data_IF_058422616339
#
_entry.id   IF_058422616339
#
_cell.length_a   1.000
_cell.length_b   1.000
_cell.length_c   1.000
_cell.angle_alpha   90.00
_cell.angle_beta   90.00
_cell.angle_gamma   90.00
#
_symmetry.space_group_name_H-M   'P 1'
#
loop_
_entity.id
_entity.type
_entity.pdbx_description
1 polymer ?
#
# COMPACT_ATOMS: atom_id res chain seq x y z
N UNK A 1 7.77 -0.22 29.72
CA UNK A 1 8.22 1.42 29.60
C UNK A 1 8.12 2.38 28.77
N UNK A 2 7.89 3.37 29.21
CA UNK A 2 7.25 4.54 28.34
C UNK A 2 7.57 4.52 26.34
N UNK A 3 8.72 4.31 26.24
CA UNK A 3 9.00 3.90 24.74
C UNK A 3 8.00 3.08 23.99
N UNK A 4 7.04 2.13 24.63
CA UNK A 4 6.08 1.18 24.08
C UNK A 4 4.70 2.17 23.94
N UNK A 5 4.81 3.14 24.89
CA UNK A 5 3.67 3.88 25.20
C UNK A 5 3.58 4.79 23.90
N UNK A 6 4.72 5.29 23.73
CA UNK A 6 5.33 6.52 22.47
C UNK A 6 4.86 5.57 21.36
N UNK A 7 5.41 4.52 21.41
CA UNK A 7 5.12 3.73 19.42
C UNK A 7 4.01 3.01 19.40
N UNK A 8 2.87 2.62 20.21
CA UNK A 8 1.82 3.28 20.10
C UNK A 8 0.78 4.93 19.95
N UNK A 9 1.11 5.31 20.55
CA UNK A 9 0.72 6.52 20.16
C UNK A 9 0.77 7.17 18.70
N UNK A 10 2.32 7.01 18.31
CA UNK A 10 2.11 7.22 17.05
C UNK A 10 1.40 6.00 16.20
N UNK A 11 1.10 4.87 16.53
CA UNK A 11 0.06 4.59 15.51
C UNK A 11 -1.06 4.90 15.34
N UNK A 12 -1.55 5.42 16.42
CA UNK A 12 -2.82 5.70 16.66
C UNK A 12 -2.90 7.29 15.35
N UNK A 13 -2.06 8.04 15.68
CA UNK A 13 -1.53 9.36 14.59
C UNK A 13 -1.28 9.06 13.58
N UNK A 14 -0.54 7.76 12.58
CA UNK A 14 -0.31 7.48 11.67
C UNK A 14 -1.93 7.03 11.04
N UNK A 15 -2.77 6.18 11.88
CA UNK A 15 -3.96 5.71 11.83
C UNK A 15 -5.53 6.96 11.42
N UNK A 16 -4.94 8.16 11.79
CA UNK A 16 -5.66 9.15 12.21
C UNK A 16 -5.40 9.75 10.84
N UNK A 17 -3.73 9.96 10.58
CA UNK A 17 -3.58 10.71 9.01
C UNK A 17 -4.11 9.73 7.95
N UNK A 18 -4.05 8.78 8.01
CA UNK A 18 -4.20 7.79 6.95
C UNK A 18 -5.62 8.13 6.65
N UNK A 19 -7.07 8.13 7.49
CA UNK A 19 -8.39 7.83 7.74
C UNK A 19 -8.61 9.67 7.23
N UNK A 20 -7.52 10.16 7.21
CA UNK A 20 -8.17 11.97 6.87
C UNK A 20 -7.59 11.95 5.50
N UNK A 21 -5.94 11.39 4.92
CA UNK A 21 -5.56 11.24 3.53
C UNK A 21 -6.99 10.68 2.83
N UNK A 22 -7.53 9.56 3.41
CA UNK A 22 -8.67 8.60 2.32
C UNK A 22 -10.05 9.49 2.79
N UNK A 23 -10.28 10.16 3.32
CA UNK A 23 -11.41 10.78 3.43
C UNK A 23 -11.78 11.80 2.70
N UNK A 24 -10.58 12.29 1.81
CA UNK A 24 -10.45 12.96 0.68
C UNK A 24 -10.80 12.28 -0.77
N UNK A 25 -11.50 11.06 -0.95
CA UNK A 25 -11.51 10.66 -2.06
C UNK A 25 -13.49 10.02 -1.36
N UNK A 26 -14.12 9.78 -2.76
CA UNK A 26 -15.22 9.21 -2.73
C UNK A 26 -15.08 7.64 -2.51
N UNK A 27 -16.50 7.28 -1.66
CA UNK A 27 -16.86 5.71 -1.75
C UNK A 27 -17.54 5.62 -2.74
N UNK A 28 -16.53 4.22 -3.28
CA UNK A 28 -16.98 3.63 -4.58
C UNK A 28 -17.55 2.63 -4.29
N UNK A 29 -18.99 2.26 -4.74
CA UNK A 29 -19.41 0.55 -4.44
C UNK A 29 -19.59 -0.22 -5.78
N UNK A 30 -19.13 0.59 -7.18
CA UNK A 30 -19.81 0.23 -7.93
C UNK A 30 -18.99 0.76 -9.56
N UNK A 31 -19.06 0.20 -11.15
CA UNK A 31 -18.39 0.90 -12.12
C UNK A 31 -17.05 1.27 -11.80
N UNK A 32 -16.54 0.45 -10.82
CA UNK A 32 -14.62 0.52 -11.23
C UNK A 32 -13.55 -0.73 -11.66
N UNK A 33 -12.94 -0.43 -11.86
CA UNK A 33 -11.62 -1.31 -11.88
C UNK A 33 -10.55 -1.85 -11.31
N UNK A 34 -10.23 -2.59 -10.95
CA UNK A 34 -9.14 -2.88 -9.68
C UNK A 34 -7.85 -2.83 -10.91
N UNK A 35 -6.92 -2.39 -10.28
CA UNK A 35 -5.24 -2.86 -10.85
C UNK A 35 -5.19 -3.30 -10.32
N UNK A 36 -3.55 -4.23 -10.79
CA UNK A 36 -3.02 -5.16 -9.81
C UNK A 36 -2.68 -5.14 -9.07
N UNK A 37 -2.44 -3.12 -8.47
CA UNK A 37 -1.78 -3.24 -7.45
C UNK A 37 -2.87 -3.17 -6.51
N UNK A 38 -3.82 -3.08 -6.36
CA UNK A 38 -5.26 -2.78 -5.73
C UNK A 38 -5.57 -4.34 -5.33
N UNK A 39 -5.48 -5.18 -6.60
CA UNK A 39 -5.61 -6.50 -6.44
C UNK A 39 -4.98 -7.41 -5.09
N UNK A 40 -3.39 -7.09 -5.67
CA UNK A 40 -2.29 -7.22 -4.44
C UNK A 40 -2.12 -6.70 -2.97
N UNK A 41 -2.57 -5.74 -2.66
CA UNK A 41 -3.21 -5.24 -1.42
C UNK A 41 -4.53 -5.72 -0.49
N UNK A 42 -5.72 -5.87 -1.30
CA UNK A 42 -6.99 -6.41 -1.07
C UNK A 42 -6.78 -8.04 -0.39
N UNK A 43 -5.61 -8.66 -1.36
CA UNK A 43 -5.35 -10.24 -0.95
C UNK A 43 -4.24 -10.08 -0.16
N UNK A 44 -3.68 -9.25 0.40
CA UNK A 44 -2.76 -9.00 1.97
C UNK A 44 -4.17 -8.61 2.84
N UNK A 45 -4.85 -7.74 2.59
CA UNK A 45 -5.95 -7.61 3.47
C UNK A 45 -6.51 -8.58 3.95
N UNK A 46 -6.82 -9.40 3.09
CA UNK A 46 -7.53 -10.80 3.37
C UNK A 46 -6.79 -11.61 4.54
N UNK A 47 -5.68 -11.80 3.77
CA UNK A 47 -4.66 -12.52 5.13
C UNK A 47 -4.67 -12.28 6.11
N UNK A 48 -4.21 -10.75 6.41
CA UNK A 48 -5.01 -10.16 8.01
C UNK A 48 -6.06 -10.76 8.47
N UNK A 49 -6.95 -10.48 7.69
CA UNK A 49 -8.22 -10.57 8.56
C UNK A 49 -8.21 -12.18 8.99
N UNK A 50 -7.78 -13.39 8.19
CA UNK A 50 -7.41 -14.57 9.06
C UNK A 50 -6.80 -14.45 10.03
N UNK A 51 -5.52 -13.72 9.84
CA UNK A 51 -4.69 -13.79 10.73
C UNK A 51 -4.85 -13.24 12.20
N UNK A 52 -5.81 -12.18 12.23
CA UNK A 52 -6.16 -11.49 12.95
C UNK A 52 -7.92 -12.43 13.87
N UNK A 53 -8.52 -13.07 12.85
CA UNK A 53 -9.75 -13.85 13.69
C UNK A 53 -9.00 -14.92 14.34
N UNK A 54 -8.24 -15.85 14.07
CA UNK A 54 -6.99 -16.60 14.78
C UNK A 54 -6.69 -16.30 16.35
N UNK A 55 -6.29 -14.85 16.03
CA UNK A 55 -5.62 -14.52 16.63
C UNK A 55 -6.91 -13.85 18.09
N UNK A 56 -8.09 -13.88 17.69
CA UNK A 56 -9.44 -13.65 18.06
C UNK A 56 -9.62 -14.55 18.98
N UNK A 57 -9.70 -15.70 18.09
CA UNK A 57 -10.49 -17.09 18.56
C UNK A 57 -9.56 -17.77 19.42
N UNK A 58 -8.71 -17.73 19.40
CA UNK A 58 -7.35 -17.89 20.62
C UNK A 58 -6.56 -17.44 21.56
N UNK A 59 -7.47 -15.72 22.09
CA UNK A 59 -7.30 -15.29 22.65
C UNK A 59 -6.46 -14.49 22.83
N UNK A 60 -5.67 -14.37 21.63
CA UNK A 60 -4.68 -13.40 21.94
C UNK A 60 -4.30 -12.36 20.78
N UNK A 61 -5.17 -11.43 21.75
CA UNK A 61 -5.12 -10.09 21.25
C UNK A 61 -4.13 -9.07 20.76
N UNK A 62 -2.72 -9.63 21.19
CA UNK A 62 -1.43 -9.12 21.12
C UNK A 62 -1.16 -9.65 19.71
N UNK A 63 -1.27 -11.04 19.20
CA UNK A 63 -1.15 -11.38 17.73
C UNK A 63 -1.89 -10.83 16.74
N UNK A 64 -3.22 -10.25 16.96
CA UNK A 64 -4.14 -8.99 16.16
C UNK A 64 -3.58 -7.58 15.70
N UNK A 65 -3.47 -7.35 17.24
CA UNK A 65 -2.62 -5.79 16.91
C UNK A 65 -1.32 -5.72 16.46
N UNK A 66 -0.26 -6.74 16.89
CA UNK A 66 0.48 -6.50 16.17
C UNK A 66 0.27 -7.03 14.30
N UNK A 67 -0.09 -7.72 14.09
CA UNK A 67 -0.67 -8.08 12.82
C UNK A 67 -1.26 -6.92 11.70
N UNK A 68 -2.14 -5.77 12.04
CA UNK A 68 -2.62 -4.84 12.30
C UNK A 68 -1.86 -3.81 11.98
N UNK A 69 -0.78 -3.97 13.09
CA UNK A 69 0.52 -2.83 12.93
C UNK A 69 1.06 -2.98 11.79
N UNK A 70 1.50 -3.93 11.71
CA UNK A 70 2.47 -4.24 10.16
C UNK A 70 2.12 -3.90 8.89
N UNK A 71 0.57 -4.33 8.60
CA UNK A 71 0.14 -4.18 7.44
C UNK A 71 -0.55 -2.84 7.58
N UNK A 72 -0.97 -2.06 8.84
CA UNK A 72 -1.02 -0.91 8.66
C UNK A 72 0.24 0.18 7.99
N UNK A 73 1.08 0.20 8.78
CA UNK A 73 2.00 0.43 8.66
C UNK A 73 3.18 0.59 7.69
N UNK A 74 3.82 -0.72 7.71
CA UNK A 74 4.60 -1.30 6.78
C UNK A 74 4.41 -1.71 5.38
N UNK A 75 2.90 -1.52 5.64
CA UNK A 75 2.33 -2.50 4.16
C UNK A 75 1.96 -1.61 3.30
N UNK A 76 0.32 -1.30 3.87
CA UNK A 76 -0.54 -0.41 3.50
C UNK A 76 -0.34 1.33 3.34
N UNK A 77 0.43 2.16 4.35
CA UNK A 77 0.89 2.98 4.36
C UNK A 77 2.30 3.71 3.74
N UNK A 78 3.30 2.82 4.00
CA UNK A 78 4.80 3.20 3.42
C UNK A 78 4.96 2.80 1.96
N UNK A 79 3.70 1.82 1.47
CA UNK A 79 4.00 1.29 0.53
C UNK A 79 3.09 1.74 -0.50
N UNK A 80 1.72 1.28 -0.32
CA UNK A 80 0.32 1.02 -0.96
C UNK A 80 0.05 2.28 -1.26
N UNK A 81 -0.39 3.52 -0.03
CA UNK A 81 -0.69 4.30 -0.33
C UNK A 81 0.18 5.57 -0.83
N UNK A 82 1.69 5.17 -0.95
CA UNK A 82 2.48 5.86 -2.13
C UNK A 82 1.67 6.07 -3.14
N UNK A 83 2.22 4.79 -3.67
CA UNK A 83 2.01 4.33 -4.92
C UNK A 83 0.58 4.21 -5.65
N UNK A 84 -0.59 4.21 -4.96
CA UNK A 84 -1.88 4.29 -5.53
C UNK A 84 -2.46 6.27 -5.52
N UNK A 85 -1.40 6.87 -4.79
CA UNK A 85 -1.89 8.58 -4.81
C UNK A 85 -1.62 9.02 -6.04
N UNK A 86 -0.98 8.32 -7.09
CA UNK A 86 -0.76 9.11 -8.92
C UNK A 86 -2.45 8.95 -9.40
N UNK A 87 -3.01 7.54 -9.03
CA UNK A 87 -4.55 7.11 -9.48
C UNK A 87 -5.83 7.55 -8.87
N UNK A 88 -5.21 7.79 -7.72
CA UNK A 88 -6.23 7.98 -6.96
C UNK A 88 -6.91 9.77 -6.89
N UNK A 89 -5.88 10.65 -6.99
CA UNK A 89 -6.30 11.78 -7.77
C UNK A 89 -6.18 11.94 -9.21
N UNK A 90 -5.46 11.12 -10.14
CA UNK A 90 -5.29 11.05 -11.66
C UNK A 90 -5.23 12.55 -12.41
N UNK A 91 -4.47 13.49 -11.55
CA UNK A 91 -4.35 14.46 -11.64
C UNK A 91 -4.21 15.12 -13.52
N UNK A 92 -3.30 14.57 -14.06
CA UNK A 92 -3.08 14.14 -15.05
C UNK A 92 -3.93 13.93 -16.30
N UNK A 93 -4.47 12.68 -15.97
CA UNK A 93 -5.85 11.62 -16.84
C UNK A 93 -4.72 10.64 -17.18
N UNK A 94 -4.27 10.16 -16.53
CA UNK A 94 -3.07 9.31 -17.32
C UNK A 94 -3.81 7.74 -17.41
N UNK A 95 -4.55 7.32 -15.81
CA UNK A 95 -5.33 6.53 -15.27
C UNK A 95 -6.97 6.86 -15.80
N UNK A 96 -7.17 5.91 -16.65
CA UNK A 96 -8.74 5.52 -16.44
C UNK A 96 -10.05 6.16 -15.39
N UNK A 97 -10.73 6.44 -15.48
CA UNK A 97 -12.00 6.82 -14.76
C UNK A 97 -12.29 5.62 -13.70
N UNK A 98 -12.20 4.41 -14.31
CA UNK A 98 -12.54 3.14 -13.64
C UNK A 98 -11.66 2.73 -12.99
N UNK A 99 -10.90 2.88 -13.41
CA UNK A 99 -9.32 2.64 -12.33
C UNK A 99 -9.23 3.65 -11.33
N UNK A 100 -8.99 5.13 -11.88
CA UNK A 100 -8.79 5.84 -10.62
C UNK A 100 -10.62 5.61 -9.20
N UNK A 101 -11.52 4.98 -9.79
CA UNK A 101 -12.09 4.76 -8.76
C UNK A 101 -12.24 3.23 -8.07
N UNK A 102 -11.37 2.28 -8.91
CA UNK A 102 -10.62 0.85 -8.35
C UNK A 102 -10.12 1.58 -7.18
N UNK A 103 -9.29 2.53 -7.37
CA UNK A 103 -8.23 2.95 -6.18
C UNK A 103 -9.11 3.54 -5.17
N UNK A 104 -10.19 4.21 -5.32
CA UNK A 104 -10.82 5.30 -4.08
C UNK A 104 -11.69 3.23 -3.57
N UNK A 105 -12.50 2.49 -4.11
CA UNK A 105 -12.48 1.38 -3.86
C UNK A 105 -11.62 0.74 -2.65
N UNK A 106 -10.89 0.59 -3.13
CA UNK A 106 -9.46 0.07 -2.26
C UNK A 106 -9.18 0.46 -0.94
N UNK A 107 -9.07 1.62 -1.29
CA UNK A 107 -8.54 2.91 0.05
C UNK A 107 -9.64 2.30 0.77
N UNK A 108 -10.72 2.90 0.57
CA UNK A 108 -12.08 2.86 1.22
C UNK A 108 -11.67 1.07 1.96
N UNK A 109 -11.79 0.19 1.29
CA UNK A 109 -11.92 -1.34 2.13
C UNK A 109 -11.00 -1.18 2.61
N UNK A 110 -9.90 -1.09 2.64
CA UNK A 110 -8.80 -1.18 3.66
C UNK A 110 -9.13 -0.52 4.97
N UNK A 111 -9.29 0.87 4.69
CA UNK A 111 -9.37 1.75 6.07
C UNK A 111 -10.47 1.10 6.77
N UNK A 112 -11.75 0.49 6.15
CA UNK A 112 -12.76 -0.17 6.73
C UNK A 112 -13.01 -1.20 7.55
N UNK A 113 -11.82 -2.32 6.83
CA UNK A 113 -11.75 -3.41 7.60
C UNK A 113 -10.04 -3.27 8.31
N UNK A 114 -9.22 -2.48 8.01
CA UNK A 114 -8.61 -1.52 9.00
C UNK A 114 -9.00 -1.56 10.76
N UNK A 115 -10.13 -0.51 10.41
CA UNK A 115 -10.93 -0.24 11.96
C UNK A 115 -12.10 -1.14 12.46
N UNK A 116 -12.38 -2.06 11.73
CA UNK A 116 -13.04 -3.20 12.51
C UNK A 116 -12.79 -3.79 13.06
N UNK A 117 -11.17 -4.32 12.54
CA UNK A 117 -10.32 -5.46 13.11
C UNK A 117 -9.69 -4.91 14.36
N UNK A 118 -9.58 -3.75 14.37
CA UNK A 118 -8.91 -2.83 15.69
C UNK A 118 -9.57 -2.30 16.46
N UNK A 119 -11.11 -2.48 16.57
CA UNK A 119 -11.86 -1.94 17.15
C UNK A 119 -11.80 -2.73 18.68
N UNK A 120 -11.83 -3.43 18.46
CA UNK A 120 -11.80 -4.42 19.79
C UNK A 120 -10.63 -4.38 21.01
N UNK A 121 -9.46 -3.64 19.87
CA UNK A 121 -8.17 -3.28 21.15
C UNK A 121 -8.10 -1.66 21.10
N UNK A 122 -8.49 -0.97 20.09
CA UNK A 122 -8.65 0.46 20.05
C UNK A 122 -9.94 1.23 20.28
N UNK A 123 -10.64 1.07 20.99
CA UNK A 123 -12.42 1.41 20.50
C UNK A 123 -12.62 2.87 20.23
N UNK A 124 -11.98 3.82 20.69
CA UNK A 124 -12.46 5.30 21.01
C UNK A 124 -11.96 5.67 19.21
N UNK A 125 -10.60 5.42 19.24
CA UNK A 125 -10.37 6.15 17.89
C UNK A 125 -11.24 5.30 16.53
N UNK A 126 -11.42 4.56 16.75
CA UNK A 126 -11.73 3.44 15.61
C UNK A 126 -13.47 3.67 15.31
N UNK A 127 -14.09 3.90 16.70
CA UNK A 127 -15.38 4.59 16.56
C UNK A 127 -15.33 6.01 16.04
N UNK A 128 -14.77 7.21 16.91
CA UNK A 128 -14.68 8.11 16.15
C UNK A 128 -14.02 8.47 14.37
N UNK A 129 -13.09 7.66 13.89
CA UNK A 129 -13.18 7.14 12.84
C UNK A 129 -14.01 6.74 11.65
N UNK A 130 -14.65 5.96 12.38
CA UNK A 130 -15.85 4.66 11.50
C UNK A 130 -17.31 5.85 12.02
N UNK A 131 -17.52 6.42 12.44
CA UNK A 131 -19.00 7.77 13.00
C UNK A 131 -18.76 8.93 11.82
N UNK A 132 -17.72 9.25 11.28
CA UNK A 132 -17.37 9.78 10.48
C UNK A 132 -17.42 10.03 8.93
N UNK A 133 -16.88 8.44 8.94
CA UNK A 133 -16.46 8.11 7.21
C UNK A 133 -17.56 6.89 6.87
N UNK A 134 -18.03 6.12 7.90
CA UNK A 134 -18.97 4.87 7.28
C UNK A 134 -20.30 4.88 7.51
N UNK A 135 -20.38 5.13 8.59
CA UNK A 135 -21.88 5.09 9.22
C UNK A 135 -22.67 6.15 10.53
N UNK A 136 -23.56 6.37 10.71
CA UNK A 136 -23.82 6.79 11.73
C UNK A 136 -24.41 6.10 13.33
N UNK A 137 -24.57 4.78 12.94
CA UNK A 137 -24.44 3.37 13.85
C UNK A 137 -23.05 3.11 14.53
N UNK A 138 -22.72 2.88 15.29
CA UNK A 138 -21.56 2.32 16.04
C UNK A 138 -20.48 1.74 15.23
N UNK A 139 -19.36 1.38 15.61
CA UNK A 139 -18.52 0.16 14.60
C UNK A 139 -18.95 -0.99 15.73
N UNK A 140 -19.03 -1.01 16.77
CA UNK A 140 -19.19 -1.87 18.16
C UNK A 140 -20.24 -3.08 17.49
N UNK A 141 -21.09 -2.42 16.99
CA UNK A 141 -22.76 -3.05 16.26
C UNK A 141 -22.19 -4.16 15.31
N UNK A 142 -21.37 -3.36 14.43
CA UNK A 142 -21.11 -3.91 13.03
C UNK A 142 -20.68 -5.53 12.99
N UNK A 143 -20.37 -6.65 11.96
CA UNK A 143 -20.44 -7.53 12.01
C UNK A 143 -18.44 -7.42 11.90
N UNK A 144 -17.86 -8.64 12.71
CA UNK A 144 -16.74 -8.69 12.42
C UNK A 144 -16.58 -9.33 11.25
N UNK A 145 -15.03 -8.50 10.34
CA UNK A 145 -14.56 -8.79 9.24
C UNK A 145 -14.24 -10.57 9.03
N UNK A 146 -15.03 -11.15 7.77
CA UNK A 146 -14.79 -11.93 6.99
C UNK A 146 -13.89 -12.29 5.92
N UNK A 147 -13.39 -13.13 5.46
CA UNK A 147 -12.32 -13.84 4.84
C UNK A 147 -13.04 -13.33 2.95
N UNK A 148 -13.29 -12.68 2.05
CA UNK A 148 -13.70 -12.56 0.62
C UNK A 148 -12.70 -13.34 -0.26
N UNK A 149 -13.71 -14.16 -0.75
CA UNK A 149 -13.14 -15.37 -2.48
C UNK A 149 -12.61 -14.15 -3.12
N UNK A 150 -13.37 -12.82 -3.34
CA UNK A 150 -12.86 -11.78 -4.39
C UNK A 150 -12.16 -11.06 -4.54
N UNK A 151 -11.51 -10.88 -3.12
CA UNK A 151 -9.94 -10.65 -2.65
C UNK A 151 -8.74 -11.83 -2.84
N UNK A 152 -9.29 -13.09 -3.00
CA UNK A 152 -8.02 -13.76 -2.90
C UNK A 152 -7.08 -13.71 -4.54
N UNK A 153 -6.02 -13.47 -4.13
CA UNK A 153 -5.40 -13.26 -5.54
C UNK A 153 -3.65 -13.76 -5.38
N UNK A 154 -2.91 -14.00 -6.41
CA UNK A 154 -1.87 -14.63 -6.29
C UNK A 154 -0.47 -13.96 -6.31
N UNK A 155 -0.57 -12.84 -6.77
CA UNK A 155 -0.23 -11.18 -6.96
C UNK A 155 0.08 -10.69 -5.59
N UNK A 156 -0.73 -11.31 -4.02
CA UNK A 156 0.24 -11.01 -2.88
C UNK A 156 1.78 -11.60 -2.67
N UNK A 157 2.08 -12.72 -3.36
CA UNK A 157 3.43 -13.16 -3.40
C UNK A 157 4.16 -12.40 -3.94
N UNK A 158 3.70 -11.74 -5.11
CA UNK A 158 4.81 -10.28 -5.59
C UNK A 158 5.11 -9.13 -4.61
N UNK A 159 4.18 -9.17 -3.23
CA UNK A 159 4.55 -8.16 -1.91
C UNK A 159 5.91 -7.59 -1.40
N UNK A 160 6.50 -8.96 -1.77
CA UNK A 160 7.84 -8.62 -0.51
C UNK A 160 8.89 -7.99 -1.90
N UNK A 161 8.56 -8.11 -3.41
CA UNK A 161 9.38 -7.81 -4.28
C UNK A 161 8.99 -6.39 -4.72
N UNK A 162 7.59 -6.15 -4.76
CA UNK A 162 7.39 -4.76 -4.65
C UNK A 162 7.76 -3.89 -4.00
N UNK A 163 7.59 -4.29 -2.85
CA UNK A 163 8.06 -3.73 -1.47
C UNK A 163 9.33 -3.11 -1.36
N UNK A 164 10.31 -4.05 -2.29
CA UNK A 164 12.18 -3.90 -2.46
C UNK A 164 12.40 -3.04 -3.48
N UNK A 165 11.61 -3.25 -4.19
CA UNK A 165 11.74 -2.10 -5.66
C UNK A 165 11.47 -0.48 -5.27
N UNK A 166 10.47 -0.85 -4.38
CA UNK A 166 10.17 1.06 -3.93
C UNK A 166 11.24 1.50 -2.25
N UNK A 167 11.84 0.54 -2.44
CA UNK A 167 13.59 0.96 -1.29
C UNK A 167 13.76 0.80 -1.81
N UNK A 168 13.99 0.15 -2.74
CA UNK A 168 15.45 0.43 -3.94
C UNK A 168 15.67 1.89 -4.48
N UNK A 169 14.33 2.19 -4.65
CA UNK A 169 14.31 3.10 -5.55
C UNK A 169 14.39 4.18 -4.71
N UNK A 170 14.12 4.90 -3.73
CA UNK A 170 14.32 5.80 -2.52
C UNK A 170 15.66 5.68 -1.84
N UNK A 171 16.00 4.34 -1.70
CA UNK A 171 17.72 4.68 -1.53
C UNK A 171 18.08 5.18 -2.17
N UNK A 172 18.31 4.78 -3.82
CA UNK A 172 19.11 5.38 -4.72
C UNK A 172 18.59 7.05 -4.98
N UNK A 173 17.41 7.23 -5.34
CA UNK A 173 17.05 8.58 -4.80
C UNK A 173 17.80 9.55 -3.89
N UNK A 174 17.78 9.27 -2.25
CA UNK A 174 18.25 9.43 -1.55
C UNK A 174 19.72 9.72 -1.20
N UNK A 175 20.61 8.61 -2.00
CA UNK A 175 21.94 8.76 -1.98
C UNK A 175 22.28 9.61 -2.94
N UNK A 176 21.71 9.83 -4.44
CA UNK A 176 21.91 10.73 -5.49
C UNK A 176 21.70 12.50 -5.04
N UNK A 177 20.86 12.70 -4.07
CA UNK A 177 20.27 13.92 -3.66
C UNK A 177 19.34 13.89 -3.72
N UNK A 178 18.49 13.17 -4.94
CA UNK A 178 17.47 13.71 -5.60
C UNK A 178 15.98 13.44 -4.88
N UNK A 179 14.99 14.29 -4.74
CA UNK A 179 14.13 14.19 -3.99
C UNK A 179 12.50 13.15 -4.99
N UNK A 180 11.98 12.55 -3.57
CA UNK A 180 11.65 11.54 -4.12
C UNK A 180 10.25 11.31 -4.98
N UNK A 181 10.17 12.65 -4.94
CA UNK A 181 8.65 13.38 -5.96
C UNK A 181 9.59 13.56 -7.54
N UNK A 182 10.88 13.99 -7.51
CA UNK A 182 11.79 14.46 -8.64
C UNK A 182 11.66 13.02 -9.51
N UNK A 183 11.76 13.64 -11.02
CA UNK A 183 11.72 12.42 -12.31
C UNK A 183 13.46 12.25 -12.02
N UNK A 184 13.20 10.58 -12.50
CA UNK A 184 14.22 9.61 -12.79
C UNK A 184 14.89 10.01 -13.91
N UNK A 185 15.81 11.02 -15.04
CA UNK A 185 16.50 10.66 -15.80
C UNK A 185 17.58 9.92 -15.94
N UNK A 186 17.11 8.65 -15.94
CA UNK A 186 17.60 6.98 -16.28
C UNK A 186 16.68 5.91 -16.44
N UNK A 187 17.50 5.24 -17.28
CA UNK A 187 16.34 3.70 -17.48
C UNK A 187 17.00 3.29 -16.33
N UNK A 188 15.57 2.25 -15.77
CA UNK A 188 14.95 1.86 -14.66
C UNK A 188 14.73 -0.17 -15.39
N UNK A 189 15.71 -0.96 -14.94
CA UNK A 189 15.99 -2.10 -15.39
C UNK A 189 14.77 -2.80 -13.90
N UNK A 190 13.81 -3.57 -13.93
CA UNK A 190 12.95 -4.11 -13.12
C UNK A 190 12.96 -5.91 -13.59
N UNK A 191 12.82 -6.69 -12.38
CA UNK A 191 12.40 -7.82 -12.63
C UNK A 191 11.00 -8.06 -13.52
N UNK A 192 10.83 -9.37 -14.59
CA UNK A 192 10.11 -9.24 -15.10
C UNK A 192 9.04 -9.84 -14.17
N UNK A 193 8.49 -10.07 -13.26
CA UNK A 193 7.72 -10.50 -12.64
C UNK A 193 6.89 -9.11 -12.36
N UNK A 194 7.71 -7.84 -11.89
CA UNK A 194 6.94 -6.55 -11.30
C UNK A 194 6.46 -6.20 -12.76
N UNK A 195 5.77 -6.45 -13.63
CA UNK A 195 5.30 -6.40 -15.03
C UNK A 195 3.79 -5.89 -14.68
N UNK A 196 3.40 -6.68 -14.32
CA UNK A 196 1.90 -5.85 -13.92
C UNK A 196 1.20 -4.35 -13.06
N UNK A 197 2.70 -4.03 -12.50
CA UNK A 197 2.58 -3.38 -11.86
C UNK A 197 3.38 -1.66 -12.25
N UNK A 198 3.35 -1.97 -13.48
CA UNK A 198 4.50 -1.02 -14.73
C UNK A 198 3.69 0.51 -14.24
N UNK A 199 2.88 0.23 -14.23
CA UNK A 199 1.68 2.22 -14.45
C UNK A 199 1.84 2.82 -13.05
N UNK A 200 2.01 2.22 -12.03
CA UNK A 200 1.90 2.18 -10.42
C UNK A 200 3.04 2.83 -10.63
N UNK A 201 4.36 1.85 -10.56
CA UNK A 201 5.38 2.29 -10.54
C UNK A 201 6.19 3.41 -11.24
N UNK A 202 5.82 3.58 -12.29
CA UNK A 202 6.52 4.75 -13.49
C UNK A 202 5.74 5.91 -12.99
N UNK A 203 4.58 5.89 -11.94
CA UNK A 203 3.60 7.53 -11.46
C UNK A 203 4.07 7.71 -10.30
N UNK A 204 4.38 6.54 -9.70
CA UNK A 204 4.83 6.63 -8.08
C UNK A 204 6.38 7.33 -8.13
N UNK A 205 7.16 6.30 -8.82
CA UNK A 205 8.54 7.25 -8.54
C UNK A 205 8.79 7.74 -9.78
N UNK A 206 7.85 8.57 -10.47
CA UNK A 206 8.11 9.13 -11.55
C UNK A 206 9.68 8.90 -12.92
N UNK A 207 9.47 7.39 -12.95
CA UNK A 207 10.32 6.78 -14.30
C UNK A 207 9.83 7.41 -15.05
N UNK A 208 10.61 7.64 -16.50
CA UNK A 208 10.25 7.79 -17.49
C UNK A 208 10.44 6.35 -18.70
N UNK A 209 11.65 5.68 -17.98
CA UNK A 209 12.01 4.62 -18.57
C UNK A 209 12.09 3.63 -17.49
N UNK A 210 10.84 2.63 -17.69
CA UNK A 210 10.77 1.17 -16.85
C UNK A 210 11.06 0.10 -17.63
N UNK A 211 12.01 -0.66 -17.89
CA UNK A 211 12.17 -1.88 -18.46
C UNK A 211 12.02 -2.88 -17.75
N UNK A 212 11.59 -3.89 -18.19
CA UNK A 212 11.25 -5.65 -17.53
C UNK A 212 12.28 -6.34 -17.93
N UNK A 213 13.40 -6.67 -17.71
CA UNK A 213 14.55 -7.52 -17.88
C UNK A 213 15.99 -7.22 -17.29
N UNK A 214 17.04 -7.62 -17.71
CA UNK A 214 18.55 -7.28 -17.81
C UNK A 214 18.49 -5.74 -18.70
N UNK A 215 19.64 -5.20 -17.98
CA UNK A 215 20.30 -3.79 -19.20
C UNK A 215 21.39 -5.35 -19.70
N UNK A 216 21.52 -4.32 -20.80
CA UNK A 216 22.13 -5.12 -22.00
C UNK A 216 23.88 -4.92 -21.46
N UNK A 217 24.91 -6.00 -21.79
CA UNK A 217 26.29 -5.95 -20.86
C UNK A 217 26.92 -4.98 -21.56
N UNK A 218 26.97 -4.17 -22.53
CA UNK A 218 27.82 -3.07 -22.94
C UNK A 218 27.30 -1.96 -22.40
N UNK A 219 26.11 -1.35 -21.49
CA UNK A 219 25.98 -0.45 -20.56
C UNK A 219 26.08 -0.58 -19.23
N UNK A 220 26.47 0.47 -18.86
CA UNK A 220 27.05 0.74 -17.53
C UNK A 220 25.79 0.71 -16.15
N UNK A 221 25.56 -0.11 -16.13
CA UNK A 221 24.43 -0.53 -15.02
C UNK A 221 25.09 -0.62 -13.47
N UNK A 222 24.18 0.15 -12.82
CA UNK A 222 24.58 0.37 -11.44
C UNK A 222 22.78 -0.79 -10.74
N UNK A 223 23.56 -1.93 -10.20
CA UNK A 223 22.58 -2.87 -9.03
C UNK A 223 22.00 -2.01 -8.10
N UNK A 224 21.13 -1.71 -7.65
CA UNK A 224 20.24 -1.02 -6.38
C UNK A 224 20.19 -1.96 -5.38
N UNK A 225 19.51 -2.57 -6.09
CA UNK A 225 19.02 -4.35 -4.59
C UNK A 225 19.41 -5.16 -4.34
N UNK A 226 19.39 -5.34 -3.08
CA UNK A 226 20.24 -7.00 -3.05
C UNK A 226 19.60 -7.68 -3.26
N UNK A 227 18.17 -7.40 -2.79
CA UNK A 227 17.49 -9.13 -2.97
C UNK A 227 16.60 -9.40 -4.11
N UNK A 228 16.74 -8.16 -5.50
CA UNK A 228 16.30 -8.13 -6.55
C UNK A 228 16.85 -7.87 -7.87
N UNK A 229 16.29 -8.11 -9.01
CA UNK A 229 17.76 -7.55 -9.94
C UNK A 229 16.84 -6.32 -10.65
N UNK A 230 17.08 -5.31 -9.57
CA UNK A 230 17.09 -4.02 -9.93
C UNK A 230 18.51 -2.85 -10.52
N UNK A 231 18.30 -2.26 -11.78
CA UNK A 231 19.05 -1.93 -12.23
C UNK A 231 18.96 -0.44 -12.71
N UNK A 232 20.20 0.34 -12.75
CA UNK A 232 19.90 2.26 -13.17
C UNK A 232 21.22 2.36 -14.28
N UNK A 233 20.83 2.86 -15.42
CA UNK A 233 21.15 3.13 -17.10
C UNK A 233 21.47 4.28 -16.51
N UNK A 234 22.76 4.89 -16.04
CA UNK A 234 22.27 7.03 -16.12
C UNK A 234 22.55 7.30 -17.57
N UNK A 235 21.66 7.93 -17.97
CA UNK A 235 22.07 8.45 -19.81
C UNK A 235 23.56 9.30 -19.58
N UNK A 236 24.23 8.46 -20.24
CA UNK A 236 25.76 9.53 -20.83
C UNK A 236 25.16 11.17 -21.12
N UNK A 237 25.95 11.66 -20.44
CA UNK A 237 26.18 12.91 -20.48
C UNK A 237 26.99 13.53 -22.35
#
# INVERSE_FOLDING_TARGET
SFERIRGTSKFLTKLWNIARFISSFPQVNSDYELAPLDRMILAKLNELIGECRKGYENMNAFQAATAIRTFTWNIFADHYLEAVKSRAYNRNGIFSLKLQRGAWYTLHGCLETILKLLAPICPFITEAIWLELYSKESIHIQRFPEEKEEWRDNLVNLLPRFMEFDNAIWQYKKRKNIALNQELDAAIYAPTDLKPFEEDLKAMHRIKNLIFGEPPSNEKAEKISEEIDVYVVEKQA
#
